data_IF_303251932069
#
_entry.id   IF_303251932069
#
_cell.length_a   1.000
_cell.length_b   1.000
_cell.length_c   1.000
_cell.angle_alpha   90.00
_cell.angle_beta   90.00
_cell.angle_gamma   90.00
#
_symmetry.space_group_name_H-M   'P 1'
#
loop_
_entity.id
_entity.type
_entity.pdbx_description
1 polymer ?
#
# COMPACT_ATOMS: atom_id res chain seq x y z
N UNK A 1 -3.57 18.72 22.34
CA UNK A 1 -4.31 17.37 21.79
C UNK A 1 -3.74 16.88 20.66
N UNK A 2 -3.71 15.58 20.32
CA UNK A 2 -3.15 15.31 19.05
C UNK A 2 -4.43 14.15 18.66
N UNK A 3 -4.62 14.12 17.33
CA UNK A 3 -5.02 12.90 16.60
C UNK A 3 -4.34 11.98 15.85
N UNK A 4 -4.79 11.08 15.87
CA UNK A 4 -4.48 9.99 14.98
C UNK A 4 -5.46 9.54 14.62
N UNK A 5 -5.28 9.48 12.88
CA UNK A 5 -6.38 8.62 12.04
C UNK A 5 -5.70 7.11 11.46
N UNK A 6 -6.66 6.51 11.05
CA UNK A 6 -6.31 4.99 10.49
C UNK A 6 -7.05 4.75 9.19
N UNK A 7 -6.70 4.72 8.15
CA UNK A 7 -6.93 4.32 6.98
C UNK A 7 -6.60 3.13 6.38
N UNK A 8 -7.14 2.50 5.64
CA UNK A 8 -7.16 1.23 5.13
C UNK A 8 -6.53 1.70 3.71
N UNK A 9 -6.28 1.18 3.01
CA UNK A 9 -5.30 1.48 1.56
C UNK A 9 -7.02 1.22 0.77
N UNK A 10 -7.18 2.21 -0.48
CA UNK A 10 -8.64 1.80 -1.44
C UNK A 10 -8.60 0.53 -2.38
N UNK A 11 -8.80 -0.36 -3.36
CA UNK A 11 -9.08 -1.06 -3.85
C UNK A 11 -7.61 -0.93 -4.36
N UNK A 12 -7.04 -2.35 -4.34
CA UNK A 12 -6.31 -2.61 -5.49
C UNK A 12 -6.14 -3.59 -6.21
N UNK A 13 -5.55 -3.75 -7.68
CA UNK A 13 -6.04 -4.52 -9.02
C UNK A 13 -6.36 -6.08 -8.31
N UNK A 14 -5.20 -6.34 -7.13
CA UNK A 14 -5.63 -7.65 -7.10
C UNK A 14 -6.98 -7.78 -5.91
N UNK A 15 -7.33 -6.83 -5.81
CA UNK A 15 -8.64 -7.34 -5.17
C UNK A 15 -9.95 -6.88 -6.19
N UNK A 16 -9.45 -6.15 -6.98
CA UNK A 16 -10.43 -6.18 -8.35
C UNK A 16 -10.81 -7.24 -9.05
N UNK A 17 -9.24 -7.67 -9.08
CA UNK A 17 -9.43 -9.22 -9.85
C UNK A 17 -10.02 -10.52 -9.19
N UNK A 18 -9.61 -10.41 -8.10
CA UNK A 18 -10.45 -11.35 -7.25
C UNK A 18 -11.49 -11.25 -6.87
N UNK A 19 -12.12 -9.73 -6.95
CA UNK A 19 -13.89 -9.53 -6.56
C UNK A 19 -14.68 -10.35 -7.70
N UNK A 20 -14.33 -10.46 -8.83
CA UNK A 20 -15.34 -11.29 -10.09
C UNK A 20 -15.61 -12.86 -9.41
N UNK A 21 -14.65 -13.39 -8.32
CA UNK A 21 -15.00 -14.78 -7.92
C UNK A 21 -15.64 -14.81 -7.01
N UNK A 22 -16.35 -15.82 -6.75
CA UNK A 22 -16.81 -16.12 -5.10
C UNK A 22 -16.30 -15.90 -4.10
N UNK A 23 -16.32 -16.20 -3.46
CA UNK A 23 -15.57 -15.80 -1.64
C UNK A 23 -15.23 -17.64 -1.64
N UNK A 24 -15.61 -18.35 -2.10
CA UNK A 24 -14.89 -20.07 -2.42
C UNK A 24 -14.44 -20.92 -3.62
N UNK A 25 -14.68 -19.82 -4.74
CA UNK A 25 -14.10 -20.31 -6.07
C UNK A 25 -12.32 -20.30 -6.09
N UNK A 26 -11.70 -21.31 -6.32
CA UNK A 26 -10.39 -21.93 -6.35
C UNK A 26 -9.97 -20.87 -7.30
N UNK A 27 -10.28 -20.21 -8.13
CA UNK A 27 -9.59 -19.17 -8.84
C UNK A 27 -9.14 -17.78 -8.57
N UNK A 28 -10.35 -17.41 -7.16
CA UNK A 28 -10.04 -16.59 -6.52
C UNK A 28 -8.46 -16.72 -5.75
N UNK A 29 -8.65 -17.79 -4.95
CA UNK A 29 -7.18 -18.27 -4.50
C UNK A 29 -5.72 -18.14 -5.78
N UNK A 30 -6.27 -18.31 -6.81
CA UNK A 30 -4.95 -18.59 -7.82
C UNK A 30 -4.64 -16.86 -7.84
N UNK A 31 -6.09 -16.10 -8.46
CA UNK A 31 -5.51 -14.68 -8.91
C UNK A 31 -4.38 -13.69 -7.51
N UNK A 32 -4.93 -14.19 -5.47
CA UNK A 32 -3.88 -13.61 -4.81
C UNK A 32 -2.81 -14.16 -4.66
N UNK A 33 -2.13 -15.16 -5.78
CA UNK A 33 -0.85 -16.06 -5.94
C UNK A 33 -0.25 -15.98 -6.65
N UNK A 34 -0.91 -15.17 -7.50
CA UNK A 34 -0.35 -14.59 -9.25
C UNK A 34 0.91 -13.36 -9.09
N UNK A 35 1.88 -13.95 -9.65
CA UNK A 35 3.07 -12.85 -9.10
C UNK A 35 2.90 -11.45 -10.35
N UNK A 36 2.07 -11.20 -11.09
CA UNK A 36 1.61 -10.13 -11.41
C UNK A 36 0.70 -9.27 -11.06
N UNK A 37 0.29 -9.53 -10.14
CA UNK A 37 -0.14 -8.71 -8.86
C UNK A 37 0.95 -8.33 -7.38
N UNK A 38 2.07 -8.77 -7.76
CA UNK A 38 3.38 -8.68 -7.18
C UNK A 38 3.29 -6.93 -6.72
N UNK A 39 3.32 -6.16 -5.14
CA UNK A 39 3.26 -4.98 -5.21
C UNK A 39 2.39 -4.52 -6.09
N UNK A 40 0.84 -5.03 -5.57
CA UNK A 40 -0.29 -4.95 -6.29
C UNK A 40 -0.47 -2.81 -5.73
N UNK A 41 -0.67 -2.00 -7.03
CA UNK A 41 -1.09 -0.76 -7.51
C UNK A 41 -2.28 -0.68 -6.86
N UNK A 42 -3.21 0.41 -6.69
CA UNK A 42 -4.72 0.99 -6.56
C UNK A 42 -4.99 0.13 -7.98
N UNK A 43 -6.18 0.40 -8.25
CA UNK A 43 -7.38 0.26 -9.05
C UNK A 43 -7.93 1.78 -9.39
N UNK A 44 -8.31 1.86 -10.75
CA UNK A 44 -8.78 3.14 -10.84
C UNK A 44 -9.99 3.83 -9.77
N UNK A 45 -11.02 2.89 -9.25
CA UNK A 45 -11.80 2.78 -8.13
C UNK A 45 -11.51 2.96 -7.07
N UNK A 46 -9.93 2.38 -6.59
CA UNK A 46 -9.15 2.34 -5.22
C UNK A 46 -8.57 4.15 -5.41
N UNK A 47 -8.16 4.91 -6.66
CA UNK A 47 -7.88 6.07 -6.84
C UNK A 47 -8.82 6.86 -6.25
N UNK A 48 -10.09 6.90 -6.83
CA UNK A 48 -11.52 7.30 -6.65
C UNK A 48 -12.23 7.51 -5.29
N UNK A 49 -11.63 6.32 -4.49
CA UNK A 49 -12.00 5.88 -3.62
C UNK A 49 -10.83 7.00 -2.93
N UNK A 50 -10.08 7.21 -2.62
CA UNK A 50 -9.05 7.71 -2.34
C UNK A 50 -8.88 9.46 -2.17
N UNK A 51 -9.48 9.87 -3.31
CA UNK A 51 -10.20 11.47 -3.73
C UNK A 51 -11.15 11.74 -3.30
N UNK A 52 -12.50 10.90 -2.92
CA UNK A 52 -13.64 11.25 -2.67
C UNK A 52 -13.04 11.14 -0.49
N UNK A 53 -12.57 10.46 -0.29
CA UNK A 53 -12.21 10.70 1.03
C UNK A 53 -11.70 11.81 1.50
N UNK A 54 -9.86 12.23 0.69
CA UNK A 54 -9.50 13.56 0.87
C UNK A 54 -10.77 14.55 1.27
N UNK A 55 -11.98 14.81 0.25
CA UNK A 55 -13.11 15.80 0.53
C UNK A 55 -13.67 16.29 1.75
N UNK A 56 -13.35 14.62 3.01
CA UNK A 56 -13.86 14.78 4.43
C UNK A 56 -13.35 14.49 5.11
N UNK A 57 -11.55 14.66 4.90
CA UNK A 57 -10.96 14.26 5.77
C UNK A 57 -9.96 15.70 6.30
N UNK A 58 -9.26 15.65 7.64
CA UNK A 58 -8.79 17.15 8.03
C UNK A 58 -7.44 16.75 7.68
N UNK A 59 -6.61 18.01 7.32
CA UNK A 59 -5.44 17.98 7.29
C UNK A 59 -4.27 17.51 8.38
N UNK A 60 -3.23 17.15 8.31
CA UNK A 60 -2.64 16.27 9.19
C UNK A 60 -1.29 16.88 9.41
N UNK A 61 -0.10 16.48 9.76
CA UNK A 61 0.81 17.44 10.00
C UNK A 61 1.94 16.42 9.54
N UNK A 62 1.47 15.07 9.49
CA UNK A 62 2.21 14.17 9.30
C UNK A 62 1.51 12.52 9.00
N UNK A 63 2.23 11.80 7.45
CA UNK A 63 1.55 10.78 6.83
C UNK A 63 2.71 9.47 7.23
N UNK A 64 1.98 8.44 7.54
CA UNK A 64 2.68 7.20 7.61
C UNK A 64 2.30 6.16 6.78
N UNK A 65 2.76 5.46 6.16
CA UNK A 65 2.26 4.19 5.53
C UNK A 65 2.83 3.20 5.23
N UNK A 66 2.97 1.60 5.15
CA UNK A 66 3.48 0.78 4.81
C UNK A 66 4.33 0.98 3.60
N UNK A 67 5.15 0.07 3.33
CA UNK A 67 6.39 0.60 2.02
C UNK A 67 5.31 -0.69 0.82
N UNK A 68 3.94 -0.47 1.06
CA UNK A 68 3.20 -1.28 -0.29
C UNK A 68 2.72 -0.36 -1.27
N UNK A 69 3.19 -0.38 -2.42
CA UNK A 69 2.75 0.71 -3.35
C UNK A 69 0.98 0.78 -3.35
N UNK A 70 0.09 0.20 -2.78
CA UNK A 70 -1.00 0.53 -2.95
C UNK A 70 -1.66 1.85 -1.41
N UNK A 71 -0.59 1.15 -0.62
CA UNK A 71 -0.98 2.06 0.47
C UNK A 71 -0.49 3.44 0.02
N UNK A 72 0.80 3.76 -0.64
CA UNK A 72 1.97 5.09 -0.73
C UNK A 72 0.61 5.77 -2.01
N UNK A 73 0.02 5.00 -2.46
CA UNK A 73 -0.70 5.47 -3.97
C UNK A 73 -2.02 6.10 -2.89
N UNK A 74 -2.89 5.54 -1.81
CA UNK A 74 -3.84 5.90 -0.86
C UNK A 74 -3.22 7.28 -0.11
N UNK A 75 -1.99 6.87 0.25
CA UNK A 75 -1.27 7.79 1.41
C UNK A 75 -1.48 9.58 0.51
N UNK A 76 -0.51 8.93 -0.65
CA UNK A 76 -0.11 10.38 -1.48
C UNK A 76 -1.97 11.08 -2.08
N UNK A 77 -2.51 10.07 -2.64
CA UNK A 77 -4.15 10.82 -3.33
C UNK A 77 -4.69 11.30 -2.01
N UNK A 78 -5.05 11.04 -0.34
CA UNK A 78 -5.48 11.00 0.46
C UNK A 78 -5.37 12.67 1.17
N UNK A 79 -4.06 12.39 1.05
CA UNK A 79 -3.15 13.58 1.47
C UNK A 79 -3.00 15.03 0.50
N UNK A 80 -2.37 14.39 -0.67
CA UNK A 80 -1.94 15.19 -1.73
C UNK A 80 0.01 15.55 -0.79
N UNK A 81 0.88 14.46 -0.91
CA UNK A 81 1.84 14.43 -0.37
C UNK A 81 2.57 14.65 -1.11
N UNK A 82 2.41 14.61 -2.18
CA UNK A 82 3.18 15.29 -3.65
C UNK A 82 2.59 16.42 -4.14
N UNK A 83 1.96 17.30 -3.84
CA UNK A 83 1.60 18.88 -4.10
C UNK A 83 2.79 19.07 -3.24
N UNK A 84 2.83 20.83 -3.65
CA UNK A 84 3.37 21.76 -2.73
C UNK A 84 2.88 22.66 -1.23
N UNK A 85 3.73 22.11 -0.19
CA UNK A 85 2.36 22.22 0.84
C UNK A 85 1.88 20.73 1.73
N UNK A 86 2.11 20.09 0.81
CA UNK A 86 1.72 18.49 1.10
C UNK A 86 2.65 18.01 2.80
N UNK A 87 1.83 17.06 3.11
CA UNK A 87 2.58 16.82 4.45
C UNK A 87 3.45 15.60 4.15
N UNK A 88 4.46 15.57 5.13
CA UNK A 88 5.62 14.35 4.79
C UNK A 88 4.70 12.91 5.37
N UNK A 89 5.25 12.31 3.83
CA UNK A 89 5.07 10.84 3.67
C UNK A 89 6.04 10.09 4.05
N UNK A 90 5.82 9.24 5.44
CA UNK A 90 7.23 8.48 5.96
C UNK A 90 6.63 6.95 5.66
N UNK A 91 7.28 5.92 4.58
CA UNK A 91 7.67 4.39 4.29
C UNK A 91 8.21 3.96 5.60
N UNK A 92 7.47 3.29 6.65
CA UNK A 92 8.05 2.41 7.63
C UNK A 92 7.77 1.29 7.24
N UNK A 93 9.02 0.44 7.21
CA UNK A 93 8.81 -1.18 7.46
C UNK A 93 9.21 -1.80 8.89
N UNK A 94 10.65 -1.13 9.01
CA UNK A 94 11.01 -1.83 10.58
C UNK A 94 10.22 -1.95 11.89
N UNK A 95 9.13 -1.65 11.84
CA UNK A 95 8.00 -1.90 12.97
C UNK A 95 6.93 -2.56 12.29
N UNK A 96 6.61 -3.08 11.47
CA UNK A 96 5.29 -3.01 10.52
C UNK A 96 4.32 -3.60 10.89
N UNK A 97 3.69 -3.58 12.12
CA UNK A 97 2.23 -3.59 12.33
C UNK A 97 1.17 -2.65 11.59
N UNK A 98 1.66 -2.03 10.16
CA UNK A 98 0.97 -1.54 9.48
C UNK A 98 1.24 -2.23 7.99
N UNK A 99 1.81 -3.55 8.04
CA UNK A 99 2.08 -4.18 6.87
C UNK A 99 0.52 -5.62 6.50
N UNK A 100 0.27 -5.44 5.62
CA UNK A 100 -0.93 -6.42 5.47
C UNK A 100 0.16 -8.24 5.24
N UNK A 101 -0.35 -8.39 6.57
CA UNK A 101 -0.10 -10.29 6.90
C UNK A 101 -1.25 -11.01 6.83
N UNK A 102 -1.62 -11.87 5.40
CA UNK A 102 -2.25 -12.88 5.18
C UNK A 102 -1.87 -14.33 5.91
N UNK A 103 -1.70 -14.47 7.53
CA UNK A 103 -0.97 -15.30 7.91
C UNK A 103 -1.73 -16.94 7.38
N UNK A 104 -1.36 -17.23 6.18
CA UNK A 104 -1.35 -18.86 6.16
C UNK A 104 -0.42 -18.91 4.59
N UNK A 105 -0.74 -18.28 3.80
CA UNK A 105 -0.03 -18.66 2.81
C UNK A 105 0.74 -17.42 2.11
N UNK A 106 1.90 -16.98 1.34
CA UNK A 106 2.53 -15.89 0.60
C UNK A 106 1.64 -15.55 -0.60
N UNK A 107 1.07 -14.18 -0.84
CA UNK A 107 0.92 -13.28 -1.05
C UNK A 107 1.38 -12.42 -2.08
N UNK A 108 2.43 -12.66 -3.15
CA UNK A 108 3.37 -11.79 -4.02
C UNK A 108 2.57 -10.04 -3.83
N UNK A 109 1.09 -9.93 -3.44
CA UNK A 109 0.89 -8.11 -3.59
C UNK A 109 1.42 -7.78 -1.95
N UNK A 110 1.35 -8.40 -0.85
CA UNK A 110 1.93 -8.34 0.58
C UNK A 110 3.54 -8.08 0.86
N UNK A 111 4.17 -8.19 -1.09
CA UNK A 111 5.46 -8.22 -0.82
C UNK A 111 5.66 -6.41 -1.43
N UNK A 112 6.81 -5.79 -0.85
CA UNK A 112 7.04 -5.00 -1.64
C UNK A 112 8.17 -4.94 -2.53
N UNK A 113 8.40 -3.88 -3.54
CA UNK A 113 9.38 -3.61 -4.60
C UNK A 113 10.45 -3.52 -4.05
N UNK A 114 11.63 -3.62 -5.11
CA UNK A 114 12.69 -2.89 -4.03
C UNK A 114 12.64 -1.04 -3.78
N UNK A 115 13.28 -0.79 -3.06
CA UNK A 115 13.44 0.27 -2.50
C UNK A 115 14.01 1.69 -3.51
N UNK A 116 14.42 1.05 -4.94
CA UNK A 116 14.88 1.74 -5.71
C UNK A 116 13.96 1.89 -6.29
N UNK A 117 12.71 1.33 -6.27
CA UNK A 117 11.73 1.14 -7.41
C UNK A 117 11.13 2.21 -7.00
N UNK A 118 10.30 1.93 -5.83
CA UNK A 118 9.76 2.97 -4.65
C UNK A 118 9.85 4.17 -4.62
N UNK A 119 11.46 4.30 -4.03
CA UNK A 119 11.71 5.73 -4.52
C UNK A 119 11.63 6.26 -5.78
N UNK A 120 12.01 5.87 -6.81
CA UNK A 120 12.05 5.90 -8.29
C UNK A 120 9.94 6.29 -8.49
N UNK A 121 9.33 5.83 -8.09
CA UNK A 121 8.09 6.29 -8.36
C UNK A 121 7.11 7.07 -7.22
N UNK A 122 8.02 6.99 -5.75
CA UNK A 122 7.50 8.19 -4.84
C UNK A 122 8.36 8.70 -4.33
N UNK A 123 9.07 10.01 -5.33
CA UNK A 123 10.25 10.97 -4.47
C UNK A 123 9.94 11.57 -3.68
N UNK A 124 8.47 11.62 -3.33
CA UNK A 124 8.59 12.73 -2.16
C UNK A 124 7.93 12.10 -0.60
N UNK A 125 8.38 10.67 -0.51
CA UNK A 125 7.92 10.02 0.68
C UNK A 125 9.64 9.69 0.78
N UNK A 126 9.83 9.60 2.42
CA UNK A 126 10.94 9.29 3.02
C UNK A 126 11.39 7.67 3.12
N UNK A 127 12.00 7.46 2.79
CA UNK A 127 12.26 5.67 2.90
C UNK A 127 13.40 5.69 3.80
N UNK A 128 14.26 6.12 4.93
CA UNK A 128 14.53 5.96 5.57
C UNK A 128 14.48 4.81 6.67
N UNK A 129 13.74 4.33 6.68
CA UNK A 129 13.54 3.71 7.80
C UNK A 129 12.72 2.37 7.22
N UNK A 130 12.99 2.43 6.11
CA UNK A 130 12.86 0.97 4.76
C UNK A 130 14.31 0.21 5.09
N UNK A 131 14.63 -0.98 5.21
CA UNK A 131 15.43 -1.67 4.99
C UNK A 131 16.25 -1.66 3.41
N UNK A 132 17.49 -1.24 2.72
CA UNK A 132 17.48 -1.74 0.93
C UNK A 132 17.88 -2.86 0.93
N UNK A 133 17.68 -2.81 -0.54
CA UNK A 133 17.34 -3.93 -1.76
C UNK A 133 15.85 -4.37 -1.16
N UNK A 134 15.82 -5.75 -2.15
CA UNK A 134 14.04 -6.72 -1.48
C UNK A 134 13.74 -6.94 -0.13
N UNK A 135 12.59 -7.26 -0.28
CA UNK A 135 11.82 -7.63 0.32
C UNK A 135 12.32 -8.68 1.36
N UNK A 136 12.78 -8.48 2.31
CA UNK A 136 13.40 -9.29 3.42
C UNK A 136 12.13 -10.31 4.75
N UNK A 137 11.41 -9.22 4.59
CA UNK A 137 10.13 -9.81 5.55
C UNK A 137 9.36 -10.70 4.92
N UNK A 138 8.35 -10.28 3.98
CA UNK A 138 8.08 -11.24 3.31
C UNK A 138 8.55 -11.90 1.59
N UNK A 139 8.52 -13.26 1.28
CA UNK A 139 8.86 -13.63 0.31
C UNK A 139 8.26 -15.36 0.34
N UNK A 140 8.45 -16.11 -1.00
CA UNK A 140 8.26 -17.78 -0.65
C UNK A 140 8.97 -18.51 0.24
N UNK A 141 8.62 -18.91 0.83
CA UNK A 141 9.16 -19.94 1.98
C UNK A 141 9.68 -18.73 3.37
N UNK A 142 9.00 -17.72 3.38
CA UNK A 142 9.27 -17.36 4.87
C UNK A 142 8.01 -17.17 5.76
#
# INVERSE_FOLDING_TARGET
>A
RKWVYFIRHGEALVNAAGRVFAKDDPRKKAVRQDMKYFDSHLSEKGLEQARALRQSIPQVDVVIASPLTRALQTATAVFGCDEPGGPRLYALEATSALREFCGKQYQPCDSRRSIQELQAEFPHADFSEVPPGPDELLGPGK
#
